data_IF_874233883617
#
_entry.id   IF_874233883617
#
_cell.length_a   1.000
_cell.length_b   1.000
_cell.length_c   1.000
_cell.angle_alpha   90.00
_cell.angle_beta   90.00
_cell.angle_gamma   90.00
#
_symmetry.space_group_name_H-M   'P 1'
#
loop_
_entity.id
_entity.type
_entity.pdbx_description
1 polymer ?
#
# COMPACT_ATOMS: atom_id res chain seq x y z
N UNK A 1 -2.94 12.87 -7.81
CA UNK A 1 -2.78 13.08 -6.66
C UNK A 1 -1.26 13.24 -6.08
N UNK A 2 -1.14 14.64 -5.39
CA UNK A 2 0.36 14.59 -4.84
C UNK A 2 0.75 13.63 -3.42
N UNK A 3 1.51 13.43 -3.24
CA UNK A 3 2.25 12.26 -2.21
C UNK A 3 2.57 13.49 -0.96
N UNK A 4 2.13 12.93 0.39
CA UNK A 4 2.34 14.24 1.22
C UNK A 4 3.24 15.11 1.28
N UNK A 5 4.44 14.66 1.45
CA UNK A 5 6.15 15.60 1.25
C UNK A 5 5.61 16.73 0.03
N UNK A 6 5.17 16.36 -1.02
CA UNK A 6 4.86 17.13 -2.54
C UNK A 6 3.68 18.16 -1.92
N UNK A 7 2.78 17.85 -1.38
CA UNK A 7 1.70 18.67 -0.18
C UNK A 7 2.06 19.73 0.41
N UNK A 8 3.03 19.41 1.19
CA UNK A 8 3.94 19.89 2.82
C UNK A 8 4.39 20.85 1.98
N UNK A 9 5.64 20.77 0.65
CA UNK A 9 6.33 21.43 0.38
C UNK A 9 5.42 22.65 -0.51
N UNK A 10 4.67 22.33 -0.87
CA UNK A 10 4.06 23.30 -1.18
C UNK A 10 2.99 24.47 -0.57
N UNK A 11 2.52 23.85 0.76
CA UNK A 11 1.80 24.44 1.94
C UNK A 11 2.40 25.03 2.75
N UNK A 12 3.45 24.59 3.12
CA UNK A 12 4.56 25.04 4.50
C UNK A 12 5.93 24.97 3.63
N UNK A 13 6.49 25.21 2.91
CA UNK A 13 7.91 24.69 2.54
C UNK A 13 9.02 25.42 3.33
N UNK A 14 8.68 26.23 4.43
CA UNK A 14 9.82 26.25 5.33
C UNK A 14 9.87 25.11 6.51
N UNK A 15 8.85 24.29 6.49
CA UNK A 15 8.92 23.35 7.31
C UNK A 15 9.98 22.13 6.93
N UNK A 16 10.51 21.51 7.80
CA UNK A 16 11.25 20.03 7.36
C UNK A 16 10.36 18.90 7.81
N UNK A 17 9.96 18.45 6.52
CA UNK A 17 9.11 17.43 6.38
C UNK A 17 9.82 15.91 6.85
N UNK A 18 8.98 15.29 7.42
CA UNK A 18 9.27 13.73 7.56
C UNK A 18 8.23 12.28 7.74
N UNK A 19 8.22 11.28 6.98
CA UNK A 19 7.52 9.95 6.97
C UNK A 19 7.66 9.09 8.01
N UNK A 20 6.71 8.86 8.69
CA UNK A 20 6.64 7.19 9.15
C UNK A 20 6.20 6.25 8.18
N UNK A 21 6.82 5.11 7.90
CA UNK A 21 6.21 4.11 6.98
C UNK A 21 6.70 2.71 7.86
N UNK A 22 5.52 1.47 7.41
CA UNK A 22 6.53 0.43 7.65
C UNK A 22 5.58 -0.53 8.08
N UNK A 23 5.81 -1.96 8.58
CA UNK A 23 4.77 -3.13 8.41
C UNK A 23 4.45 -2.92 10.16
N UNK A 24 3.18 -2.46 10.33
CA UNK A 24 2.93 -1.68 12.15
C UNK A 24 1.14 -1.48 11.77
N UNK A 25 0.27 -2.38 12.24
CA UNK A 25 -0.82 -2.35 12.76
C UNK A 25 -1.08 -1.81 14.27
N UNK A 26 -1.78 -0.48 14.26
CA UNK A 26 -1.54 0.63 15.22
C UNK A 26 -2.42 -0.61 16.50
N UNK A 27 -2.88 -1.68 16.42
CA UNK A 27 -3.45 -2.41 17.88
C UNK A 27 -2.34 -3.31 18.47
N UNK A 28 -1.51 -3.37 17.78
CA UNK A 28 -0.08 -4.78 17.90
C UNK A 28 0.95 -3.19 18.25
N UNK A 29 1.08 -2.39 17.90
CA UNK A 29 2.33 -1.19 18.22
C UNK A 29 1.59 -1.20 19.95
N UNK A 30 0.44 -0.28 19.99
CA UNK A 30 -0.03 -0.12 21.14
C UNK A 30 -0.19 -0.83 22.38
N UNK A 31 -0.08 -2.62 22.21
CA UNK A 31 -0.20 -3.59 22.88
C UNK A 31 1.56 -3.38 23.45
N UNK A 32 2.65 -3.33 22.52
CA UNK A 32 3.91 -3.21 22.46
C UNK A 32 4.23 -4.60 22.23
N UNK A 33 3.95 -4.73 20.90
CA UNK A 33 3.87 -5.95 20.38
C UNK A 33 5.52 -5.50 19.44
N UNK A 34 6.61 -6.47 19.72
CA UNK A 34 7.64 -6.00 18.42
C UNK A 34 7.08 -5.71 16.92
N UNK A 35 7.83 -4.65 17.03
CA UNK A 35 7.68 -4.07 15.46
C UNK A 35 8.68 -3.03 15.15
N UNK A 36 8.67 -2.92 13.71
CA UNK A 36 9.60 -2.28 13.03
C UNK A 36 8.91 -1.29 12.18
N UNK A 37 9.83 -0.37 11.70
CA UNK A 37 9.23 1.13 11.44
C UNK A 37 10.06 1.86 10.44
N UNK A 38 9.89 2.34 9.33
CA UNK A 38 10.89 3.75 8.92
C UNK A 38 10.65 4.70 9.43
N UNK A 39 11.67 5.82 9.49
CA UNK A 39 11.24 7.26 9.82
C UNK A 39 12.26 7.78 8.08
N UNK A 40 11.49 8.68 7.24
CA UNK A 40 12.20 9.16 6.19
C UNK A 40 12.06 10.70 6.02
N UNK A 41 12.60 10.95 5.45
CA UNK A 41 12.93 12.50 5.27
C UNK A 41 14.43 12.68 4.78
N UNK A 42 14.61 13.70 3.97
CA UNK A 42 15.42 13.76 2.72
C UNK A 42 16.50 14.79 4.05
N UNK A 43 15.71 15.30 5.32
CA UNK A 43 17.10 16.28 6.17
C UNK A 43 17.22 14.98 7.03
N UNK A 44 18.86 14.66 7.07
CA UNK A 44 19.51 13.62 8.19
C UNK A 44 19.12 14.37 9.45
N UNK A 45 19.59 15.05 10.23
CA UNK A 45 19.02 15.82 11.71
C UNK A 45 17.73 15.45 11.41
N UNK A 46 16.66 15.80 11.26
CA UNK A 46 15.19 15.25 11.31
C UNK A 46 15.09 14.22 10.89
N UNK A 47 16.06 12.73 9.95
CA UNK A 47 15.96 11.41 10.50
C UNK A 47 16.16 10.99 11.66
N UNK A 48 17.38 11.63 12.45
CA UNK A 48 18.34 10.99 13.26
C UNK A 48 16.84 11.75 14.54
N UNK A 49 16.29 12.70 14.19
CA UNK A 49 15.31 13.07 15.57
C UNK A 49 14.52 12.22 15.93
N UNK A 50 13.63 11.88 15.04
CA UNK A 50 12.34 10.74 14.57
C UNK A 50 12.58 9.22 14.54
N UNK A 51 14.22 8.86 14.84
CA UNK A 51 14.83 7.76 15.64
C UNK A 51 14.54 7.75 16.82
N UNK A 52 15.53 8.42 17.25
CA UNK A 52 15.16 8.80 18.98
C UNK A 52 14.23 8.81 19.62
N UNK A 53 13.53 9.51 18.99
CA UNK A 53 11.75 10.06 19.41
C UNK A 53 11.20 8.72 19.54
N UNK A 54 10.99 7.60 18.45
CA UNK A 54 10.42 6.57 18.31
C UNK A 54 10.96 5.83 18.62
N UNK A 55 12.29 5.16 19.00
CA UNK A 55 12.77 4.18 19.20
C UNK A 55 12.41 3.74 20.43
N UNK A 56 12.57 1.94 20.51
CA UNK A 56 12.47 1.75 21.60
C UNK A 56 12.57 0.23 21.88
N UNK A 57 12.91 -0.43 22.82
CA UNK A 57 12.53 -1.82 23.34
C UNK A 57 11.50 -3.12 22.37
N UNK A 58 10.81 -2.22 22.43
CA UNK A 58 9.55 -2.89 21.44
C UNK A 58 8.73 -2.39 20.25
N UNK A 59 9.49 -0.95 19.86
CA UNK A 59 9.66 -0.43 18.68
C UNK A 59 10.85 0.00 17.65
N UNK A 60 11.29 -0.89 16.73
CA UNK A 60 12.79 -0.47 16.17
C UNK A 60 12.43 0.38 15.09
N UNK A 61 13.44 2.03 14.83
CA UNK A 61 13.25 2.85 13.85
C UNK A 61 14.22 2.37 13.56
N UNK A 62 14.12 2.41 11.78
CA UNK A 62 14.60 2.73 10.98
C UNK A 62 15.37 3.96 10.22
N UNK A 63 16.11 4.65 9.75
CA UNK A 63 16.05 5.74 8.75
C UNK A 63 16.56 5.49 7.62
N UNK A 64 15.35 5.93 6.41
CA UNK A 64 15.57 6.20 5.17
C UNK A 64 15.94 7.63 4.60
N UNK A 65 16.86 7.96 4.22
CA UNK A 65 16.49 9.08 2.79
C UNK A 65 15.32 9.26 1.86
N UNK A 66 14.95 8.20 1.68
CA UNK A 66 13.63 8.35 0.69
C UNK A 66 12.26 8.21 0.59
N UNK A 67 11.63 9.46 1.24
CA UNK A 67 10.35 9.62 1.64
C UNK A 67 9.80 9.25 0.57
N UNK A 68 9.79 9.36 -0.48
CA UNK A 68 8.66 9.20 -1.98
C UNK A 68 8.99 7.51 -1.82
N UNK A 69 9.27 6.98 -1.85
CA UNK A 69 9.46 5.44 -1.47
C UNK A 69 8.99 4.98 -0.77
N UNK A 70 9.02 5.68 0.79
CA UNK A 70 8.00 5.09 1.90
C UNK A 70 6.47 6.03 1.80
N UNK A 71 6.42 6.65 0.87
CA UNK A 71 4.78 6.92 0.63
C UNK A 71 4.02 6.44 -0.25
N UNK A 72 4.90 6.17 -1.21
CA UNK A 72 4.30 4.97 -2.64
C UNK A 72 4.29 3.90 -1.90
N UNK A 73 5.21 3.19 -1.37
CA UNK A 73 4.61 2.14 -0.63
C UNK A 73 3.73 2.03 0.26
N UNK A 74 3.75 3.11 1.30
CA UNK A 74 2.67 2.74 2.02
C UNK A 74 0.96 3.09 1.47
N UNK A 75 0.67 3.71 0.36
CA UNK A 75 -0.09 4.10 -0.51
C UNK A 75 -0.85 3.12 -1.42
N UNK A 76 0.12 2.45 -1.93
CA UNK A 76 0.11 1.30 -2.90
C UNK A 76 -0.60 0.21 -2.28
N UNK A 77 -0.02 -0.48 -1.42
CA UNK A 77 0.10 -1.44 -0.56
C UNK A 77 -1.26 -1.55 -0.24
N UNK A 78 -1.91 -0.59 0.23
CA UNK A 78 -3.65 -0.60 0.67
C UNK A 78 -4.64 -0.89 -0.57
N UNK A 79 -4.66 -0.77 -1.66
CA UNK A 79 -4.77 -0.81 -3.12
C UNK A 79 -4.74 -2.14 -3.24
N UNK A 80 -3.75 -3.56 -3.40
CA UNK A 80 -2.75 -4.44 -3.72
C UNK A 80 -3.88 -5.24 -2.87
N UNK A 81 -3.88 -4.73 -1.00
CA UNK A 81 -4.31 -5.53 0.06
C UNK A 81 -6.26 -5.83 -0.65
N UNK A 82 -6.58 -5.26 -1.17
CA UNK A 82 -8.54 -4.87 -1.68
C UNK A 82 -7.69 -6.61 -2.34
N UNK A 83 -7.20 -6.26 -3.75
CA UNK A 83 -6.90 -7.38 -4.50
C UNK A 83 -6.52 -8.87 -4.11
N UNK A 84 -5.63 -8.74 -2.93
CA UNK A 84 -5.73 -10.34 -2.23
C UNK A 84 -6.59 -10.68 -1.40
N UNK A 85 -7.32 -9.81 -0.81
CA UNK A 85 -8.70 -10.02 -0.12
C UNK A 85 -9.96 -10.34 -0.77
N UNK A 86 -9.81 -9.82 -2.06
CA UNK A 86 -10.64 -10.32 -3.22
C UNK A 86 -10.67 -11.75 -3.29
N UNK A 87 -9.05 -12.39 -3.80
CA UNK A 87 -8.66 -13.25 -4.12
C UNK A 87 -8.93 -14.50 -3.05
N UNK A 88 -8.86 -13.88 -1.66
CA UNK A 88 -8.86 -14.76 -0.52
C UNK A 88 -10.53 -15.30 -0.23
N UNK A 89 -11.64 -13.91 -0.39
CA UNK A 89 -12.72 -14.34 -0.77
C UNK A 89 -13.20 -15.33 -1.45
N UNK A 90 -12.72 -15.38 -2.45
CA UNK A 90 -13.05 -16.38 -3.62
C UNK A 90 -12.33 -17.88 -3.38
N UNK A 91 -11.65 -18.14 -2.55
CA UNK A 91 -11.01 -19.54 -2.50
C UNK A 91 -10.03 -19.94 -2.95
N UNK A 92 -9.07 -18.90 -3.97
CA UNK A 92 -8.23 -19.12 -5.05
C UNK A 92 -6.92 -19.54 -4.42
N UNK A 93 -6.85 -19.26 -2.94
CA UNK A 93 -5.49 -19.91 -2.51
C UNK A 93 -4.14 -19.47 -2.27
N UNK A 94 -3.61 -19.63 -1.50
CA UNK A 94 -2.16 -19.18 -1.31
C UNK A 94 -1.09 -18.92 -2.60
N UNK A 95 -1.05 -20.00 -3.30
CA UNK A 95 -0.21 -19.57 -4.49
C UNK A 95 -1.12 -18.06 -5.47
N UNK A 96 -2.13 -18.22 -5.65
CA UNK A 96 -2.62 -16.91 -6.18
C UNK A 96 -2.10 -15.17 -5.41
N UNK A 97 -2.87 -15.58 -4.44
CA UNK A 97 -2.14 -14.44 -3.25
C UNK A 97 -1.06 -14.51 -3.31
N UNK A 98 0.36 -14.80 -3.18
CA UNK A 98 1.74 -15.04 -3.29
C UNK A 98 2.49 -14.29 -4.71
N UNK A 99 1.56 -14.73 -6.04
CA UNK A 99 1.68 -13.84 -7.11
C UNK A 99 1.04 -12.79 -6.98
N UNK A 100 0.43 -12.07 -6.49
CA UNK A 100 -0.53 -10.53 -6.84
C UNK A 100 0.31 -9.99 -5.92
N UNK A 101 0.91 -10.54 -4.62
CA UNK A 101 1.71 -9.50 -3.87
C UNK A 101 2.71 -8.78 -4.77
N UNK A 102 3.80 -10.43 -5.01
CA UNK A 102 5.16 -9.79 -5.87
C UNK A 102 4.37 -9.38 -7.07
N UNK A 103 3.61 -9.56 -8.16
CA UNK A 103 3.63 -8.48 -9.25
C UNK A 103 3.10 -7.10 -8.43
N UNK A 104 2.28 -6.94 -7.42
CA UNK A 104 1.68 -5.58 -6.79
C UNK A 104 3.38 -5.04 -5.87
N UNK A 105 4.37 -5.65 -6.02
CA UNK A 105 5.77 -4.84 -5.68
C UNK A 105 6.53 -4.38 -6.45
N UNK A 106 5.85 -5.34 -7.74
CA UNK A 106 6.70 -5.00 -9.21
C UNK A 106 5.70 -2.88 -9.46
N UNK A 107 4.51 -3.17 -9.58
CA UNK A 107 3.83 -2.23 -9.62
C UNK A 107 4.16 -0.78 -8.55
N UNK A 108 4.10 -1.55 -7.45
CA UNK A 108 4.90 -0.26 -6.62
C UNK A 108 5.58 0.14 -7.03
N UNK A 109 6.93 -0.51 -7.12
CA UNK A 109 8.59 -0.27 -7.55
C UNK A 109 8.60 0.55 -8.98
N UNK A 110 7.39 0.34 -9.98
CA UNK A 110 7.49 1.15 -11.40
C UNK A 110 7.18 1.93 -10.60
N UNK A 111 5.84 2.65 -10.22
CA UNK A 111 5.56 4.03 -9.82
C UNK A 111 6.26 4.87 -9.03
N UNK A 112 6.79 3.72 -8.22
CA UNK A 112 7.94 4.87 -7.35
C UNK A 112 8.86 5.39 -7.76
N UNK A 113 9.73 4.11 -8.61
CA UNK A 113 10.84 5.14 -9.30
C UNK A 113 10.82 5.66 -10.87
N UNK A 114 9.39 5.82 -11.23
CA UNK A 114 8.61 7.51 -11.92
C UNK A 114 8.92 8.70 -10.92
N UNK A 115 8.19 8.52 -9.55
CA UNK A 115 8.23 9.61 -8.92
C UNK A 115 9.44 9.90 -8.28
N UNK A 116 10.95 9.22 -8.35
CA UNK A 116 12.24 9.34 -8.15
C UNK A 116 12.85 8.75 -7.28
N UNK A 117 12.21 7.65 -6.69
CA UNK A 117 11.99 6.73 -5.51
C UNK A 117 12.96 6.08 -5.73
N UNK A 118 13.87 4.94 -4.79
CA UNK A 118 14.70 3.64 -4.88
C UNK A 118 14.28 2.29 -5.05
N UNK A 119 14.59 1.90 -5.62
CA UNK A 119 14.49 0.46 -5.61
C UNK A 119 14.24 -0.24 -4.29
N UNK A 120 15.69 -0.21 -3.36
CA UNK A 120 16.32 -0.45 -2.45
C UNK A 120 14.66 -0.24 -1.25
N UNK A 121 14.28 0.55 -1.18
CA UNK A 121 13.16 1.30 -0.10
C UNK A 121 12.17 -0.46 -0.31
N UNK A 122 11.88 -0.42 -1.29
CA UNK A 122 10.66 -1.36 -1.97
C UNK A 122 10.72 -3.03 -1.53
N UNK A 123 12.02 -3.50 -1.30
CA UNK A 123 12.35 -4.38 -0.59
C UNK A 123 12.56 -4.71 0.80
N UNK A 124 12.31 -3.55 1.08
CA UNK A 124 12.57 -3.12 2.66
C UNK A 124 11.02 -3.13 3.77
N UNK A 125 11.20 -2.88 4.42
CA UNK A 125 10.00 -2.56 5.75
C UNK A 125 8.80 -1.74 5.13
N UNK A 126 9.22 -0.76 4.40
CA UNK A 126 8.22 -0.12 3.97
C UNK A 126 7.94 0.17 2.63
N UNK A 127 8.02 -1.03 1.66
CA UNK A 127 7.53 -2.02 0.57
C UNK A 127 7.34 -2.97 1.16
N UNK A 128 8.29 -4.37 0.59
CA UNK A 128 7.74 -5.65 0.84
C UNK A 128 6.94 -6.35 1.97
N UNK A 129 7.72 -5.40 3.38
CA UNK A 129 7.32 -5.72 4.74
C UNK A 129 6.00 -5.58 5.16
N UNK A 130 5.75 -4.17 4.85
CA UNK A 130 4.27 -3.44 4.71
C UNK A 130 3.50 -4.16 3.68
N UNK A 131 3.60 -4.42 2.73
CA UNK A 131 2.61 -5.29 2.11
C UNK A 131 2.31 -6.29 2.27
N UNK A 132 3.38 -7.15 2.39
CA UNK A 132 3.13 -8.61 2.45
C UNK A 132 1.98 -8.63 4.03
N UNK A 133 2.32 -7.72 5.14
CA UNK A 133 1.42 -7.83 6.16
C UNK A 133 0.17 -7.28 5.91
N UNK A 134 -0.24 -6.21 5.11
CA UNK A 134 -0.88 -5.67 4.52
C UNK A 134 -1.90 -6.81 4.22
N UNK A 135 -1.31 -7.27 3.34
CA UNK A 135 -2.15 -7.98 2.18
C UNK A 135 -2.43 -9.62 2.76
N UNK A 136 -1.89 -10.24 4.04
CA UNK A 136 -2.11 -11.12 4.71
C UNK A 136 -2.51 -11.28 5.75
N UNK A 137 -2.40 -9.95 6.55
CA UNK A 137 -2.98 -9.87 7.75
C UNK A 137 -4.58 -9.53 8.45
N UNK A 138 -5.09 -10.39 9.16
CA UNK A 138 -6.67 -10.00 9.49
C UNK A 138 -7.32 -9.11 9.94
N UNK A 139 -6.24 -7.50 10.60
CA UNK A 139 -6.05 -6.87 10.61
C UNK A 139 -6.48 -5.41 9.84
N UNK A 140 -5.72 -6.20 8.80
CA UNK A 140 -5.80 -5.34 7.53
C UNK A 140 -7.25 -4.64 6.71
N UNK A 141 -8.17 -3.33 7.26
CA UNK A 141 -9.06 -3.42 7.03
C UNK A 141 -9.13 -3.15 5.61
N UNK A 142 -8.54 -2.72 4.20
CA UNK A 142 -8.43 -2.95 3.10
C UNK A 142 -8.75 -4.59 2.41
N UNK A 143 -8.00 -5.38 3.04
CA UNK A 143 -8.10 -7.11 2.54
C UNK A 143 -9.23 -7.26 3.41
N UNK A 144 -9.82 -6.75 4.22
CA UNK A 144 -11.47 -7.15 4.57
C UNK A 144 -12.16 -6.76 3.58
N UNK A 145 -12.34 -5.37 3.44
CA UNK A 145 -13.16 -4.96 2.08
C UNK A 145 -13.14 -5.86 0.49
N UNK A 146 -11.85 -6.39 0.43
CA UNK A 146 -11.64 -7.36 -1.10
C UNK A 146 -12.62 -8.57 -0.24
N UNK A 147 -12.62 -8.85 0.37
CA UNK A 147 -13.49 -10.50 1.28
C UNK A 147 -15.33 -9.75 1.41
N UNK A 148 -14.92 -8.87 1.96
CA UNK A 148 -16.83 -8.51 1.77
C UNK A 148 -16.86 -8.79 0.00
N UNK A 149 -16.52 -7.75 -0.77
CA UNK A 149 -16.51 -7.89 -2.28
C UNK A 149 -16.91 -8.77 -2.83
N UNK A 150 -16.16 -9.70 -2.60
CA UNK A 150 -15.88 -11.80 -2.88
C UNK A 150 -17.26 -11.65 -2.87
N UNK A 151 -18.10 -11.87 -1.29
CA UNK A 151 -19.47 -11.93 -0.72
C UNK A 151 -20.47 -11.47 -1.33
N UNK A 152 -20.26 -11.00 -2.23
CA UNK A 152 -21.29 -10.22 -3.01
C UNK A 152 -21.89 -8.49 -2.64
N UNK A 153 -21.28 -8.13 -1.34
CA UNK A 153 -21.13 -6.77 -1.13
C UNK A 153 -21.10 -5.90 -1.99
N UNK A 154 -22.05 -4.77 -2.16
CA UNK A 154 -21.54 -3.89 -2.41
C UNK A 154 -20.54 -2.78 -1.79
N UNK A 155 -19.80 -2.03 -2.73
CA UNK A 155 -18.46 -0.92 -1.61
C UNK A 155 -19.40 -0.20 -0.72
N UNK A 156 -20.66 -0.05 -0.92
CA UNK A 156 -20.99 0.95 0.10
C UNK A 156 -21.62 0.35 1.23
N UNK A 157 -21.91 -0.75 1.22
CA UNK A 157 -22.15 -1.61 2.15
C UNK A 157 -21.10 -2.40 2.84
N UNK A 158 -20.21 -3.10 2.42
CA UNK A 158 -18.78 -3.30 2.56
C UNK A 158 -17.68 -2.28 3.79
N UNK A 159 -17.75 -0.80 3.17
CA UNK A 159 -17.38 0.42 3.65
C UNK A 159 -18.28 0.63 5.10
N UNK A 160 -19.51 0.86 5.33
CA UNK A 160 -20.48 0.69 5.97
C UNK A 160 -20.39 -0.19 7.10
N UNK A 161 -20.03 -1.84 6.91
CA UNK A 161 -20.35 -2.42 7.47
C UNK A 161 -18.72 -2.41 8.84
N UNK A 162 -17.67 -2.26 8.05
CA UNK A 162 -16.20 -1.97 8.81
C UNK A 162 -16.25 -0.79 9.52
N UNK A 163 -16.88 0.35 9.95
CA UNK A 163 -17.21 1.40 10.85
C UNK A 163 -16.34 2.16 10.50
N UNK A 164 -14.83 1.87 9.66
CA UNK A 164 -14.17 2.58 9.66
C UNK A 164 -13.38 2.91 8.23
N UNK A 165 -12.77 3.93 8.03
CA UNK A 165 -12.16 3.87 6.92
C UNK A 165 -11.00 3.15 6.27
N UNK A 166 -11.56 2.53 4.99
CA UNK A 166 -10.02 1.71 4.29
C UNK A 166 -9.76 2.90 3.26
N UNK A 167 -8.28 2.79 3.50
CA UNK A 167 -7.61 4.26 2.54
C UNK A 167 -7.11 3.65 1.24
N UNK A 168 -7.21 2.32 0.85
CA UNK A 168 -7.15 1.70 -0.62
C UNK A 168 -8.38 2.06 -1.76
N UNK A 169 -9.87 1.94 -0.51
CA UNK A 169 -11.05 2.65 -1.36
C UNK A 169 -10.84 4.09 -2.07
N UNK A 170 -9.85 5.20 -1.27
CA UNK A 170 -10.04 6.37 -1.55
C UNK A 170 -8.76 6.19 -2.56
N UNK A 171 -7.69 6.45 -2.27
CA UNK A 171 -6.07 5.89 -2.81
C UNK A 171 -6.22 5.14 -4.14
N UNK A 172 -6.62 4.56 -4.59
CA UNK A 172 -7.10 3.63 -5.71
C UNK A 172 -7.01 4.43 -6.74
N UNK A 173 -7.76 5.03 -6.87
CA UNK A 173 -8.52 6.26 -8.24
C UNK A 173 -7.16 7.27 -8.58
N UNK A 174 -6.81 7.50 -6.85
CA UNK A 174 -5.36 9.09 -7.14
C UNK A 174 -4.09 7.97 -7.66
N UNK A 175 -4.03 6.72 -6.93
CA UNK A 175 -2.68 6.15 -7.68
C UNK A 175 -3.05 5.89 -9.28
N UNK A 176 -4.03 5.08 -10.00
CA UNK A 176 -4.07 4.88 -11.10
C UNK A 176 -4.09 5.96 -12.11
N UNK A 177 -4.22 7.02 -11.56
CA UNK A 177 -4.47 8.92 -11.93
C UNK A 177 -2.81 9.34 -12.55
N UNK A 178 -2.57 9.07 -11.34
CA UNK A 178 -0.76 9.23 -10.76
C UNK A 178 0.36 8.30 -11.93
N UNK A 179 -0.31 7.43 -11.84
CA UNK A 179 0.44 6.50 -12.79
C UNK A 179 0.37 6.87 -14.11
N UNK A 180 -1.07 6.85 -14.67
CA UNK A 180 -1.35 7.00 -16.12
C UNK A 180 -0.73 8.56 -16.54
N UNK A 181 -0.67 9.36 -15.88
CA UNK A 181 -0.18 10.94 -16.15
C UNK A 181 1.74 10.71 -16.09
N UNK A 182 2.01 9.37 -15.83
CA UNK A 182 3.02 9.43 -15.57
C UNK A 182 3.56 8.40 -16.75
N UNK A 183 2.29 7.49 -17.37
CA UNK A 183 2.69 6.64 -18.06
C UNK A 183 3.36 5.53 -17.79
N UNK A 184 3.17 5.03 -16.61
CA UNK A 184 3.43 4.06 -15.69
C UNK A 184 2.32 2.74 -15.87
N UNK A 185 2.58 1.44 -16.49
CA UNK A 185 1.16 0.62 -16.21
C UNK A 185 1.12 0.02 -14.78
N UNK A 186 0.04 -0.09 -14.40
CA UNK A 186 -0.07 -0.24 -12.88
C UNK A 186 -1.56 -1.64 -13.53
N UNK A 187 -1.50 -2.41 -13.76
CA UNK A 187 -2.94 -2.85 -14.17
C UNK A 187 -3.94 -3.77 -12.94
N UNK A 188 -2.69 -4.30 -12.01
CA UNK A 188 -3.62 -4.84 -10.71
C UNK A 188 -4.30 -3.31 -10.42
N UNK A 189 -3.97 -2.06 -9.93
CA UNK A 189 -4.18 -1.50 -9.62
C UNK A 189 -5.33 -0.57 -10.09
N UNK A 190 -5.57 -0.54 -11.69
CA UNK A 190 -6.38 -0.53 -12.19
C UNK A 190 -7.94 -1.57 -12.24
N UNK A 191 -7.44 -2.74 -12.04
CA UNK A 191 -8.61 -3.79 -11.83
C UNK A 191 -8.93 -3.41 -10.89
N UNK A 192 -8.45 -3.18 -9.73
CA UNK A 192 -9.19 -3.21 -8.50
C UNK A 192 -10.10 -1.49 -8.69
N UNK A 193 -9.72 -0.40 -9.13
CA UNK A 193 -10.59 0.87 -9.19
C UNK A 193 -11.61 -0.07 -10.23
N UNK A 194 -11.62 -0.49 -11.27
CA UNK A 194 -12.52 -0.72 -12.20
C UNK A 194 -13.77 -1.42 -11.23
N UNK A 195 -13.02 -2.65 -10.44
CA UNK A 195 -14.41 -3.23 -9.43
C UNK A 195 -14.37 -2.21 -8.12
N UNK A 196 -14.00 -1.43 -7.93
CA UNK A 196 -14.50 -0.06 -6.93
C UNK A 196 -15.94 0.81 -7.40
N UNK A 197 -15.41 0.65 -8.83
CA UNK A 197 -16.43 1.33 -9.33
C UNK A 197 -17.12 1.09 -9.73
N UNK A 198 -17.46 -0.32 -9.66
CA UNK A 198 -18.52 -1.21 -9.94
C UNK A 198 -18.23 -1.61 -11.58
N UNK A 199 -17.65 -1.17 -12.39
CA UNK A 199 -17.08 -1.78 -13.98
C UNK A 199 -17.38 -2.81 -14.00
N UNK A 200 -16.68 -3.89 -13.11
CA UNK A 200 -16.59 -5.15 -13.13
C UNK A 200 -16.87 -5.64 -11.91
N UNK A 201 -17.60 -7.20 -12.33
CA UNK A 201 -17.90 -8.33 -10.87
C UNK A 201 -16.32 -8.64 -10.77
N UNK A 202 -16.56 -9.41 -9.70
CA UNK A 202 -15.67 -9.95 -8.73
C UNK A 202 -14.80 -10.73 -9.41
N UNK A 203 -15.80 -11.65 -10.22
CA UNK A 203 -15.14 -13.08 -11.02
C UNK A 203 -14.06 -12.70 -11.94
N UNK A 204 -14.81 -11.82 -12.88
CA UNK A 204 -14.20 -10.83 -13.86
C UNK A 204 -12.82 -9.94 -13.51
N UNK A 205 -12.88 -9.33 -12.24
CA UNK A 205 -11.78 -9.08 -11.70
C UNK A 205 -10.42 -9.24 -11.64
N UNK A 206 -11.08 -11.01 -10.77
CA UNK A 206 -9.94 -12.51 -10.64
C UNK A 206 -9.51 -12.64 -11.77
N UNK A 207 -10.36 -13.12 -13.14
CA UNK A 207 -9.76 -13.61 -14.21
C UNK A 207 -8.59 -12.17 -14.63
N UNK A 208 -9.28 -10.88 -14.70
CA UNK A 208 -8.01 -10.08 -15.21
C UNK A 208 -6.73 -9.92 -13.98
N UNK A 209 -7.10 -10.30 -12.77
CA UNK A 209 -5.85 -10.20 -11.68
C UNK A 209 -4.71 -11.60 -11.93
N UNK A 210 -5.26 -12.54 -12.67
CA UNK A 210 -4.75 -13.88 -12.72
C UNK A 210 -4.00 -14.12 -14.43
N UNK A 211 -4.90 -13.58 -15.34
CA UNK A 211 -5.14 -13.66 -16.86
C UNK A 211 -3.56 -12.93 -17.44
N UNK A 212 -2.70 -12.88 -17.23
CA UNK A 212 -1.98 -12.04 -18.08
C UNK A 212 -1.05 -13.38 -19.18
N UNK A 213 -0.63 -12.59 -20.40
CA UNK A 213 0.17 -13.23 -21.30
C UNK A 213 1.24 -13.81 -20.08
N UNK A 214 1.82 -14.87 -20.58
CA UNK A 214 3.14 -14.99 -20.28
C UNK A 214 4.13 -14.06 -20.50
N UNK A 215 4.84 -13.35 -19.55
CA UNK A 215 6.31 -12.04 -20.17
C UNK A 215 7.67 -12.78 -18.87
N UNK A 216 8.19 -12.55 -19.12
CA UNK A 216 9.96 -12.91 -18.93
C UNK A 216 10.13 -12.37 -17.54
N UNK A 217 10.36 -12.73 -16.21
CA UNK A 217 10.35 -11.84 -15.01
C UNK A 217 11.63 -11.20 -14.90
#
# INVERSE_FOLDING_TARGET
>A
GLLGHEVCAQVAPALRGGVRGGPGFAAEVARGQPSALVAASSDAALRQLLVQAFHSSALRVYENPDIAGVEVGGAVKNVLAIATGLCDGLALGLNARAALITRGLAEITRLGLALGARVDTFMGLSGLGDLVLTCTGDLSRNRRVGLLLAQGMTLAQAVQSLGHVAEGVYSARTVAARAQALGVEMPLTQTVVDLLDGRIQAEAAVQRLMGRDPRGE
#
